data_IF_703539099182
#
_entry.id   IF_703539099182
#
_cell.length_a   1.000
_cell.length_b   1.000
_cell.length_c   1.000
_cell.angle_alpha   90.00
_cell.angle_beta   90.00
_cell.angle_gamma   90.00
#
_symmetry.space_group_name_H-M   'P 1'
#
loop_
_entity.id
_entity.type
_entity.pdbx_description
1 polymer ?
#
# COMPACT_ATOMS: atom_id res chain seq x y z
N UNK A 1 1.07 2.92 10.33
CA UNK A 1 0.98 2.93 9.21
C UNK A 1 -0.90 2.91 8.74
N UNK A 2 -1.25 4.28 8.04
CA UNK A 2 -2.59 4.49 7.89
C UNK A 2 -2.90 3.50 6.56
N UNK A 3 -3.84 2.89 6.48
CA UNK A 3 -4.20 1.92 5.02
C UNK A 3 -5.55 2.40 5.03
N UNK A 4 -5.54 2.67 3.39
CA UNK A 4 -7.00 3.71 3.06
C UNK A 4 -7.73 4.77 3.96
N UNK A 5 -6.87 5.30 4.22
CA UNK A 5 -6.71 7.01 5.06
C UNK A 5 -8.22 8.03 4.40
N UNK A 6 -9.00 8.40 5.07
CA UNK A 6 -10.18 8.97 4.76
C UNK A 6 -11.27 8.54 3.88
N UNK A 7 -11.04 6.65 4.08
CA UNK A 7 -12.34 6.29 3.57
C UNK A 7 -12.77 4.99 4.35
N UNK A 8 -14.24 4.80 4.41
CA UNK A 8 -15.30 3.67 5.40
C UNK A 8 -14.04 2.36 5.65
N UNK A 9 -12.94 2.45 4.76
CA UNK A 9 -12.02 0.95 5.13
C UNK A 9 -10.59 1.44 6.07
N UNK A 10 -10.98 2.58 6.53
CA UNK A 10 -9.37 2.96 7.26
C UNK A 10 -9.20 2.41 8.17
N UNK A 11 -7.46 1.51 8.30
CA UNK A 11 -7.30 0.77 9.42
C UNK A 11 -5.91 1.37 9.65
N UNK A 12 -5.65 1.49 10.52
CA UNK A 12 -4.26 1.27 11.60
C UNK A 12 -3.26 0.13 11.34
N UNK A 13 -2.10 -0.04 11.19
CA UNK A 13 -1.48 -1.50 11.01
C UNK A 13 0.21 -1.20 11.11
N UNK A 14 0.81 -2.33 10.38
CA UNK A 14 2.10 -2.49 10.08
C UNK A 14 2.29 -3.52 8.80
N UNK A 15 3.31 -2.83 7.82
CA UNK A 15 3.42 -3.86 7.03
C UNK A 15 4.35 -5.16 7.68
N UNK A 16 3.71 -6.22 7.16
CA UNK A 16 4.62 -7.26 6.98
C UNK A 16 5.03 -8.45 5.72
N UNK A 17 4.65 -7.78 4.68
CA UNK A 17 5.21 -8.00 3.68
C UNK A 17 5.41 -7.31 2.52
N UNK A 18 6.17 -7.14 1.51
CA UNK A 18 6.34 -6.05 0.04
C UNK A 18 6.77 -7.06 -0.65
N UNK A 19 5.50 -7.30 -1.35
CA UNK A 19 4.92 -7.88 -2.35
C UNK A 19 5.53 -7.34 -3.83
N UNK A 20 6.37 -5.86 -3.59
CA UNK A 20 6.72 -5.09 -4.94
C UNK A 20 8.32 -5.33 -5.10
N UNK A 21 8.73 -5.90 -4.37
CA UNK A 21 9.83 -6.92 -5.07
C UNK A 21 9.85 -7.93 -6.19
N UNK A 22 8.72 -8.85 -6.20
CA UNK A 22 8.49 -9.43 -7.18
C UNK A 22 8.15 -9.23 -8.96
N UNK A 23 7.65 -7.99 -8.86
CA UNK A 23 7.02 -6.81 -9.97
C UNK A 23 7.99 -5.24 -10.11
N UNK A 24 8.84 -5.73 -10.34
CA UNK A 24 9.83 -4.37 -10.62
C UNK A 24 9.34 -3.62 -12.09
N UNK A 25 8.54 -4.13 -12.74
CA UNK A 25 9.35 -3.80 -13.98
C UNK A 25 7.41 -3.41 -14.29
N UNK A 26 7.94 -1.64 -15.26
CA UNK A 26 6.44 -1.01 -15.55
C UNK A 26 6.09 -1.30 -17.03
N UNK A 27 4.11 -1.20 -16.79
CA UNK A 27 3.60 -1.81 -17.88
C UNK A 27 4.18 -0.71 -19.15
N UNK A 28 4.39 -1.40 -20.21
CA UNK A 28 4.60 -0.29 -21.05
C UNK A 28 4.34 -0.79 -22.29
N UNK A 29 3.64 0.43 -23.10
CA UNK A 29 3.18 -0.23 -24.75
C UNK A 29 3.60 1.07 -26.03
N UNK A 30 4.54 0.01 -26.66
CA UNK A 30 4.86 0.96 -27.87
C UNK A 30 6.27 1.93 -27.48
N UNK A 31 6.25 1.95 -26.61
CA UNK A 31 7.67 2.81 -25.72
C UNK A 31 6.90 3.75 -24.97
N UNK A 32 5.58 3.87 -24.30
CA UNK A 32 4.70 4.44 -23.77
C UNK A 32 4.62 4.09 -22.63
N UNK A 33 4.29 4.83 -21.43
CA UNK A 33 4.45 4.03 -20.35
C UNK A 33 2.82 4.38 -20.09
N UNK A 34 2.14 3.18 -19.53
CA UNK A 34 0.71 2.86 -18.79
C UNK A 34 0.75 2.46 -17.72
N UNK A 35 1.36 2.22 -17.06
CA UNK A 35 1.50 2.20 -15.41
C UNK A 35 2.70 1.94 -14.91
N UNK A 36 2.61 2.01 -13.91
CA UNK A 36 4.51 1.81 -13.01
C UNK A 36 4.09 0.68 -12.13
N UNK A 37 5.18 0.15 -12.07
CA UNK A 37 5.53 -1.42 -11.41
C UNK A 37 4.44 -1.39 -10.05
N UNK A 38 3.49 -2.64 -10.12
CA UNK A 38 2.98 -2.68 -9.02
C UNK A 38 3.75 -3.13 -7.76
N UNK A 39 3.39 -1.71 -6.77
CA UNK A 39 3.80 -2.14 -5.34
C UNK A 39 2.75 -2.56 -4.24
N UNK A 40 2.96 -3.67 -4.06
CA UNK A 40 1.66 -4.25 -3.06
C UNK A 40 2.13 -4.85 -1.69
N UNK A 41 1.43 -4.25 -1.15
CA UNK A 41 1.74 -4.21 0.46
C UNK A 41 0.74 -5.21 1.11
N UNK A 42 1.09 -6.33 2.12
CA UNK A 42 0.75 -7.00 3.33
C UNK A 42 1.04 -6.15 4.24
N UNK A 43 -0.19 -5.65 5.01
CA UNK A 43 -0.38 -4.69 6.29
C UNK A 43 -1.69 -5.65 7.53
N UNK A 44 -0.41 -6.00 8.47
CA UNK A 44 -1.51 -6.69 9.46
C UNK A 44 -1.94 -5.07 10.25
N UNK A 45 -3.42 -5.34 10.07
CA UNK A 45 -4.36 -4.38 10.88
C UNK A 45 -4.26 -4.57 12.55
N UNK A 46 -4.30 -4.03 13.10
CA UNK A 46 -4.21 -3.72 14.74
C UNK A 46 -6.03 -4.11 15.51
N UNK A 47 -6.52 -4.30 14.49
CA UNK A 47 -7.72 -5.26 14.67
C UNK A 47 -6.81 -6.75 14.30
N UNK A 48 -5.84 -7.34 13.86
CA UNK A 48 -5.77 -8.45 13.69
C UNK A 48 -6.12 -9.26 11.95
N UNK A 49 -6.69 -8.02 11.36
CA UNK A 49 -7.03 -8.53 9.91
C UNK A 49 -5.84 -8.21 9.05
N UNK A 50 -5.57 -9.02 8.15
CA UNK A 50 -4.43 -9.06 6.90
C UNK A 50 -4.81 -8.51 5.50
N UNK A 51 -4.84 -7.00 5.44
CA UNK A 51 -4.96 -6.34 4.65
C UNK A 51 -4.13 -6.08 3.38
N UNK A 52 -4.59 -6.06 2.28
CA UNK A 52 -3.52 -6.24 0.98
C UNK A 52 -3.63 -4.64 0.13
N UNK A 53 -2.93 -3.77 0.18
CA UNK A 53 -2.90 -2.58 -0.32
C UNK A 53 -1.86 -1.97 -1.12
N UNK A 54 -2.39 -1.06 -1.97
CA UNK A 54 -0.84 -0.69 -3.20
C UNK A 54 -0.23 0.78 -2.30
N UNK A 55 0.75 0.49 -2.79
CA UNK A 55 1.69 2.16 -1.91
C UNK A 55 0.59 3.71 -1.73
N UNK A 56 -0.21 3.31 -2.97
CA UNK A 56 -1.42 4.90 -3.15
C UNK A 56 -2.51 4.57 -1.84
N UNK A 57 -2.56 3.37 -1.46
CA UNK A 57 -3.75 3.49 -0.04
C UNK A 57 -2.76 2.91 1.00
N UNK A 58 -1.62 3.34 1.14
CA UNK A 58 -0.78 4.07 2.27
C UNK A 58 -0.52 5.19 2.69
N UNK A 59 -0.80 5.41 4.01
CA UNK A 59 -0.20 6.96 4.76
C UNK A 59 0.43 6.36 5.31
N UNK A 60 1.89 7.17 5.63
CA UNK A 60 2.46 7.09 7.04
C UNK A 60 1.90 7.81 8.08
N UNK A 61 0.93 7.22 8.71
CA UNK A 61 -0.26 7.73 9.92
C UNK A 61 0.40 8.83 10.77
N UNK A 62 -0.12 9.91 10.64
CA UNK A 62 0.44 10.97 11.37
C UNK A 62 0.76 10.81 12.95
N UNK A 63 1.98 10.70 13.61
CA UNK A 63 1.32 11.00 15.09
C UNK A 63 0.41 12.32 15.17
N UNK A 64 -1.05 12.12 15.49
CA UNK A 64 -1.45 13.32 16.20
C UNK A 64 -0.41 13.78 17.17
N UNK A 65 0.01 15.84 16.64
CA UNK A 65 0.60 16.35 17.35
C UNK A 65 -0.26 16.80 18.83
N UNK A 66 0.30 15.99 20.11
CA UNK A 66 -0.49 16.14 21.17
C UNK A 66 -0.49 17.71 21.64
#
# INVERSE_FOLDING_TARGET
MTVFAGSHREAAGTIVEDFGEFTPVATEYDGERIAGPARRWAVLSDAGDLVFADTDDLSAGGADPA
#
